data_IF_511141377638
#
_entry.id   IF_511141377638
#
_cell.length_a   1.000
_cell.length_b   1.000
_cell.length_c   1.000
_cell.angle_alpha   90.00
_cell.angle_beta   90.00
_cell.angle_gamma   90.00
#
_symmetry.space_group_name_H-M   'P 1'
#
loop_
_entity.id
_entity.type
_entity.pdbx_description
1 polymer ?
#
# COMPACT_ATOMS: atom_id res chain seq x y z
N UNK A 1 12.94 4.37 7.26
CA UNK A 1 11.60 3.93 8.08
C UNK A 1 10.91 3.34 7.00
N UNK A 2 10.80 1.85 7.60
CA UNK A 2 9.95 1.06 6.44
C UNK A 2 8.34 1.39 6.10
N UNK A 3 7.60 1.44 5.58
CA UNK A 3 6.32 1.92 5.14
C UNK A 3 4.86 0.57 5.56
N UNK A 4 4.22 0.47 5.84
CA UNK A 4 3.28 -0.59 6.55
C UNK A 4 3.09 -1.56 4.62
N UNK A 5 3.21 -1.46 3.57
CA UNK A 5 3.05 -2.01 2.80
C UNK A 5 4.34 -2.86 2.71
N UNK A 6 5.66 -2.20 2.70
CA UNK A 6 6.47 -2.89 3.16
C UNK A 6 7.01 -4.30 3.83
N UNK A 7 6.45 -3.87 5.37
CA UNK A 7 5.99 -4.81 6.38
C UNK A 7 5.19 -5.87 5.79
N UNK A 8 3.89 -5.57 5.45
CA UNK A 8 3.47 -6.65 4.81
C UNK A 8 3.45 -7.45 3.53
N UNK A 9 4.46 -6.94 2.58
CA UNK A 9 4.74 -8.11 1.75
C UNK A 9 6.15 -8.89 1.68
N UNK A 10 6.84 -8.37 2.89
CA UNK A 10 8.12 -9.07 3.38
C UNK A 10 7.87 -10.26 4.02
N UNK A 11 6.73 -10.29 5.05
CA UNK A 11 6.05 -10.73 5.25
C UNK A 11 6.04 -12.32 4.93
N UNK A 12 5.22 -11.92 3.86
CA UNK A 12 4.86 -13.01 2.39
C UNK A 12 3.24 -12.50 2.25
N UNK A 13 2.19 -11.60 2.68
CA UNK A 13 1.00 -11.27 2.44
C UNK A 13 0.55 -11.16 1.44
N UNK A 14 0.20 -11.17 1.02
CA UNK A 14 -0.60 -10.94 -0.27
C UNK A 14 -1.33 -9.44 -0.52
N UNK A 15 -0.71 -8.30 -1.16
CA UNK A 15 -1.26 -6.83 -1.44
C UNK A 15 -1.70 -6.47 -2.58
N UNK A 16 -3.08 -6.12 -3.15
CA UNK A 16 -3.44 -6.33 -4.03
C UNK A 16 -4.71 -4.93 -4.07
N UNK A 17 -5.03 -4.22 -5.03
CA UNK A 17 -6.44 -3.42 -4.55
C UNK A 17 -7.23 -3.83 -6.05
N UNK A 18 -8.43 -4.13 -5.72
CA UNK A 18 -9.23 -4.64 -6.83
C UNK A 18 -10.50 -3.66 -6.62
N UNK A 19 -11.03 -2.66 -7.41
CA UNK A 19 -12.18 -2.41 -8.09
C UNK A 19 -11.70 -1.10 -7.36
N UNK A 20 -10.81 -0.57 -6.80
CA UNK A 20 -10.95 0.56 -6.11
C UNK A 20 -10.38 0.20 -4.64
N UNK A 21 -10.80 -1.27 -4.31
CA UNK A 21 -10.24 -1.38 -2.87
C UNK A 21 -9.29 -2.30 -2.06
N UNK A 22 -8.89 -2.22 -0.61
CA UNK A 22 -7.67 -2.90 -0.47
C UNK A 22 -8.08 -4.29 -0.44
N UNK A 23 -7.41 -4.95 -0.86
CA UNK A 23 -7.46 -6.75 -0.34
C UNK A 23 -6.30 -7.12 -0.33
N UNK A 24 -6.21 -7.46 0.93
CA UNK A 24 -4.89 -8.00 1.78
C UNK A 24 -5.41 -9.87 2.02
N UNK A 25 -4.60 -10.99 1.51
CA UNK A 25 -4.18 -11.87 1.74
C UNK A 25 -3.26 -12.55 2.54
N UNK A 26 -3.55 -12.41 3.90
CA UNK A 26 -2.46 -12.89 4.75
C UNK A 26 -1.90 -14.20 4.54
N UNK A 27 -0.11 -14.32 4.47
CA UNK A 27 -0.31 -15.96 4.50
C UNK A 27 -0.30 -16.44 5.48
N UNK A 28 -0.77 -16.10 7.01
CA UNK A 28 -1.36 -17.08 8.09
C UNK A 28 -2.66 -17.77 7.09
N UNK A 29 -3.71 -17.05 6.10
CA UNK A 29 -5.18 -17.44 6.11
C UNK A 29 -6.05 -16.69 7.16
N UNK A 30 -5.53 -16.13 8.25
CA UNK A 30 -6.43 -15.90 9.12
C UNK A 30 -6.83 -14.23 8.46
N UNK A 31 -8.33 -13.68 9.00
CA UNK A 31 -8.47 -13.04 8.08
C UNK A 31 -7.99 -11.47 8.45
N UNK A 32 -7.54 -10.24 8.23
CA UNK A 32 -7.43 -8.95 9.02
C UNK A 32 -8.41 -8.47 9.43
N UNK A 33 -8.26 -8.09 10.96
CA UNK A 33 -9.31 -7.46 11.74
C UNK A 33 -9.87 -6.13 10.55
N UNK A 34 -11.02 -5.84 10.65
CA UNK A 34 -11.39 -5.39 9.65
C UNK A 34 -11.06 -3.36 9.97
N UNK A 35 -11.00 -3.20 11.56
CA UNK A 35 -11.10 -2.11 12.23
C UNK A 35 -9.49 -1.36 12.21
N UNK A 36 -8.90 -2.66 11.94
CA UNK A 36 -7.13 -2.21 11.78
C UNK A 36 -7.47 -1.91 10.19
N UNK A 37 -7.72 -2.79 9.57
CA UNK A 37 -8.21 -2.18 8.03
C UNK A 37 -8.47 -1.09 7.64
N UNK A 38 -9.83 -0.72 8.26
CA UNK A 38 -10.41 0.62 7.77
C UNK A 38 -9.33 1.76 8.42
N UNK A 39 -8.46 1.94 9.27
CA UNK A 39 -7.33 2.98 9.97
C UNK A 39 -6.49 2.84 8.62
N UNK A 40 -6.19 2.18 8.77
CA UNK A 40 -4.56 1.54 8.02
C UNK A 40 -4.67 1.26 6.31
N UNK A 41 -5.83 1.33 5.80
CA UNK A 41 -5.73 1.03 4.77
C UNK A 41 -5.63 1.98 3.42
N UNK A 42 -5.96 3.23 3.80
CA UNK A 42 -5.38 4.40 3.11
C UNK A 42 -3.90 4.72 3.23
N UNK A 43 -3.16 4.29 3.86
CA UNK A 43 -1.80 4.19 4.42
C UNK A 43 -1.61 3.28 3.51
N UNK A 44 -1.63 2.09 3.51
CA UNK A 44 -1.12 1.29 2.95
C UNK A 44 -1.48 1.24 1.18
N UNK A 45 -2.38 1.61 0.78
CA UNK A 45 -2.92 1.86 -0.64
C UNK A 45 -1.78 3.08 -0.94
N UNK A 46 -1.87 4.15 0.05
CA UNK A 46 -1.02 5.40 -0.32
C UNK A 46 0.67 4.62 -0.74
N UNK A 47 0.92 4.35 0.13
CA UNK A 47 2.27 3.20 -0.40
C UNK A 47 2.42 2.82 -1.85
N UNK A 48 1.89 1.89 -2.06
CA UNK A 48 1.54 1.19 -3.14
C UNK A 48 1.15 1.80 -4.66
N UNK A 49 0.45 2.91 -4.53
CA UNK A 49 0.37 3.92 -5.34
C UNK A 49 1.33 4.93 -5.70
N UNK A 50 2.31 5.30 -4.55
CA UNK A 50 3.41 6.14 -4.74
C UNK A 50 4.83 5.33 -5.27
N UNK A 51 4.75 3.69 -4.72
CA UNK A 51 5.46 3.00 -5.63
C UNK A 51 5.49 2.22 -6.78
N UNK A 52 4.35 2.41 -7.52
CA UNK A 52 3.64 2.15 -8.62
C UNK A 52 3.67 3.47 -9.84
N UNK A 53 3.98 4.45 -9.21
CA UNK A 53 3.84 6.40 -9.57
C UNK A 53 2.41 6.28 -10.17
N UNK A 54 1.04 6.00 -9.65
CA UNK A 54 0.09 6.16 -10.22
C UNK A 54 -0.80 6.91 -9.52
N UNK A 55 -1.26 7.82 -9.79
CA UNK A 55 -2.22 8.54 -8.76
C UNK A 55 -3.79 8.23 -8.95
N UNK A 56 -4.67 8.09 -7.80
CA UNK A 56 -5.74 7.70 -7.63
C UNK A 56 -6.53 8.90 -7.06
N UNK A 57 -7.84 8.58 -7.20
CA UNK A 57 -8.47 9.98 -6.33
C UNK A 57 -9.78 9.36 -5.36
N UNK A 58 -10.07 10.60 -4.63
CA UNK A 58 -11.12 9.61 -3.54
C UNK A 58 -11.70 10.46 -3.47
N UNK A 59 -13.72 10.06 -3.79
CA UNK A 59 -14.32 10.83 -3.57
C UNK A 59 -14.99 11.29 -2.28
N UNK A 60 -14.63 12.84 -2.48
CA UNK A 60 -15.18 13.84 -1.29
C UNK A 60 -16.96 13.62 -1.15
N UNK A 61 -17.51 14.10 -2.26
CA UNK A 61 -18.67 14.63 -2.34
C UNK A 61 -19.68 14.73 -3.79
N UNK A 62 -20.63 15.25 -3.95
CA UNK A 62 -21.19 15.23 -5.34
C UNK A 62 -22.41 16.88 -4.79
N UNK A 63 -22.05 17.39 -6.13
CA UNK A 63 -23.29 18.95 -6.07
C UNK A 63 -24.32 18.48 -7.63
N UNK A 64 -25.62 18.66 -7.54
CA UNK A 64 -26.46 18.75 -8.57
C UNK A 64 -27.25 20.26 -8.81
N UNK A 65 -26.77 20.34 -10.71
CA UNK A 65 -26.85 21.75 -10.88
C UNK A 65 -27.27 21.72 -11.98
N UNK A 66 -27.66 23.13 -12.89
CA UNK A 66 -27.49 23.22 -14.01
C UNK A 66 -26.18 24.05 -14.62
N UNK A 67 -26.04 23.14 -15.59
CA UNK A 67 -24.49 23.75 -16.06
C UNK A 67 -24.30 24.53 -17.63
N UNK A 68 -23.58 25.34 -17.95
CA UNK A 68 -23.48 25.91 -19.20
C UNK A 68 -24.45 26.65 -20.00
N UNK A 69 -23.90 27.35 -21.13
CA UNK A 69 -25.64 28.32 -21.41
C UNK A 69 -26.54 28.02 -21.63
N UNK A 70 -26.78 26.63 -22.05
CA UNK A 70 -27.90 25.99 -22.36
C UNK A 70 -28.60 25.26 -21.17
N UNK A 71 -27.74 25.47 -20.12
CA UNK A 71 -28.13 25.03 -18.59
C UNK A 71 -28.54 23.87 -18.57
N UNK A 72 -28.03 22.99 -19.18
CA UNK A 72 -27.87 21.54 -19.23
C UNK A 72 -28.06 20.91 -17.51
N UNK A 73 -28.64 19.62 -17.11
CA UNK A 73 -28.95 19.68 -16.21
C UNK A 73 -27.62 18.52 -15.84
N UNK A 74 -26.64 18.52 -14.77
CA UNK A 74 -25.85 17.33 -14.40
C UNK A 74 -25.52 17.07 -12.92
N UNK A 75 -24.48 16.19 -12.67
CA UNK A 75 -23.89 15.84 -11.48
C UNK A 75 -22.31 16.01 -11.50
N UNK A 76 -21.86 17.16 -10.57
CA UNK A 76 -20.32 17.13 -10.52
C UNK A 76 -20.24 16.57 -9.17
N UNK A 77 -19.26 15.45 -9.03
CA UNK A 77 -18.81 14.46 -8.29
C UNK A 77 -17.43 15.12 -8.39
N UNK A 78 -16.93 15.39 -6.93
CA UNK A 78 -15.49 15.89 -6.51
C UNK A 78 -14.73 15.05 -5.89
N UNK A 79 -13.27 15.12 -6.00
CA UNK A 79 -12.54 14.39 -5.85
C UNK A 79 -11.29 14.60 -5.36
N UNK A 80 -10.40 13.82 -4.49
CA UNK A 80 -8.80 14.46 -4.08
C UNK A 80 -8.12 13.22 -4.07
N UNK A 81 -6.72 14.01 -5.04
CA UNK A 81 -5.85 13.22 -5.05
C UNK A 81 -5.09 12.76 -3.95
N UNK A 82 -4.98 11.47 -3.81
CA UNK A 82 -4.55 10.24 -3.07
C UNK A 82 -3.04 10.66 -2.93
N UNK A 83 -2.27 10.93 -3.44
CA UNK A 83 -0.43 11.55 -4.25
C UNK A 83 -0.89 13.16 -3.90
N UNK A 84 -0.78 13.73 -3.93
CA UNK A 84 -1.11 15.40 -4.52
C UNK A 84 -1.81 16.24 -3.99
N UNK A 85 -2.96 15.80 -3.07
CA UNK A 85 -4.07 16.37 -2.24
C UNK A 85 -4.42 17.74 -3.04
N UNK A 86 -4.60 17.34 -4.38
CA UNK A 86 -5.33 18.28 -5.31
C UNK A 86 -6.52 18.18 -5.36
N UNK A 87 -7.74 19.16 -5.71
CA UNK A 87 -8.77 18.66 -5.73
C UNK A 87 -9.15 18.36 -7.37
N UNK A 88 -9.80 17.58 -7.80
CA UNK A 88 -10.54 17.32 -9.16
C UNK A 88 -12.09 16.86 -9.63
N UNK A 89 -12.60 17.66 -10.57
CA UNK A 89 -14.08 16.90 -10.50
C UNK A 89 -14.24 16.21 -12.08
N UNK A 90 -15.75 15.62 -11.19
CA UNK A 90 -16.29 14.99 -12.90
C UNK A 90 -17.79 15.39 -13.17
N UNK A 91 -18.12 15.78 -14.23
CA UNK A 91 -19.18 16.22 -15.04
C UNK A 91 -20.24 15.07 -15.36
N UNK A 92 -21.32 14.72 -15.09
CA UNK A 92 -22.14 13.70 -15.65
C UNK A 92 -23.24 14.27 -15.78
N UNK A 93 -23.67 14.00 -17.19
CA UNK A 93 -25.47 14.99 -17.79
C UNK A 93 -26.62 13.33 -16.61
N UNK A 94 -27.45 14.26 -16.11
CA UNK A 94 -28.31 13.35 -15.44
C UNK A 94 -29.37 14.47 -15.42
N UNK A 95 -30.22 13.76 -15.20
CA UNK A 95 -32.02 14.85 -15.51
C UNK A 95 -32.22 15.13 -13.77
N UNK A 96 -33.00 16.15 -13.12
CA UNK A 96 -32.70 16.83 -12.29
C UNK A 96 -35.03 17.22 -12.50
N UNK A 97 -35.27 17.17 -12.93
CA UNK A 97 -36.56 17.16 -13.24
C UNK A 97 -37.40 16.20 -12.86
N UNK A 98 -38.91 16.46 -12.82
CA UNK A 98 -39.90 15.29 -12.00
C UNK A 98 -40.69 14.78 -13.68
N UNK A 99 -40.69 13.44 -14.12
CA UNK A 99 -41.35 13.13 -14.59
C UNK A 99 -42.44 12.90 -15.15
N UNK A 100 -43.22 12.68 -13.57
CA UNK A 100 -44.72 12.84 -13.35
C UNK A 100 -45.48 13.68 -12.23
N UNK A 101 -46.31 14.02 -12.39
CA UNK A 101 -46.73 14.44 -11.47
C UNK A 101 -46.89 13.70 -9.69
N UNK A 102 -46.93 14.30 -9.01
CA UNK A 102 -47.30 13.81 -7.46
C UNK A 102 -47.38 14.48 -6.62
N UNK A 103 -47.71 13.75 -5.76
CA UNK A 103 -47.97 15.06 -4.26
C UNK A 103 -46.74 16.33 -4.01
N UNK A 104 -45.51 15.44 -4.61
CA UNK A 104 -44.71 16.73 -3.95
C UNK A 104 -44.61 17.56 -4.94
N UNK A 105 -45.39 17.45 -6.25
CA UNK A 105 -45.44 18.68 -7.52
C UNK A 105 -45.32 18.23 -8.84
N UNK A 106 -45.63 19.36 -9.82
CA UNK A 106 -45.87 18.48 -10.87
C UNK A 106 -44.97 17.89 -11.72
N UNK A 107 -44.98 17.24 -12.78
CA UNK A 107 -43.98 16.82 -14.06
C UNK A 107 -42.90 18.39 -14.47
N UNK A 108 -42.12 18.12 -14.72
CA UNK A 108 -40.95 19.23 -15.50
C UNK A 108 -40.74 19.93 -14.10
N UNK A 109 -41.17 19.96 -12.81
CA UNK A 109 -40.52 21.07 -12.05
C UNK A 109 -39.60 20.56 -11.28
N UNK A 110 -38.88 20.93 -10.32
CA UNK A 110 -37.20 20.49 -10.16
C UNK A 110 -37.59 19.43 -9.36
N UNK A 111 -36.37 18.28 -9.11
CA UNK A 111 -36.34 17.49 -8.13
C UNK A 111 -36.07 17.97 -6.72
N UNK A 112 -35.85 18.06 -5.41
CA UNK A 112 -35.14 18.40 -4.25
C UNK A 112 -34.04 18.33 -4.79
N UNK A 113 -33.34 19.81 -3.52
CA UNK A 113 -32.00 19.68 -3.62
C UNK A 113 -31.01 18.62 -3.45
N UNK A 114 -30.16 17.93 -3.97
CA UNK A 114 -29.36 17.04 -4.42
C UNK A 114 -29.98 15.60 -5.24
N UNK A 115 -31.07 16.11 -5.60
CA UNK A 115 -31.89 14.64 -5.95
C UNK A 115 -31.64 15.11 -7.72
N UNK A 116 -31.25 13.58 -8.10
CA UNK A 116 -31.07 13.50 -9.71
C UNK A 116 -31.57 11.77 -9.75
N UNK A 117 -31.65 11.90 -11.38
CA UNK A 117 -31.78 10.49 -12.28
C UNK A 117 -30.96 10.63 -13.18
N UNK A 118 -31.12 9.06 -13.19
CA UNK A 118 -29.92 8.32 -14.41
C UNK A 118 -30.37 7.78 -14.80
N UNK A 119 -30.76 7.95 -16.63
CA UNK A 119 -30.56 6.87 -17.49
C UNK A 119 -29.85 5.82 -17.53
N UNK A 120 -30.58 4.51 -18.08
CA UNK A 120 -29.65 3.14 -18.02
C UNK A 120 -28.52 3.45 -19.06
N UNK A 121 -28.32 4.18 -19.93
CA UNK A 121 -27.48 4.54 -20.89
C UNK A 121 -26.25 5.92 -20.79
N UNK A 122 -26.31 5.86 -20.07
CA UNK A 122 -25.74 7.50 -19.45
C UNK A 122 -24.04 7.33 -18.81
N UNK A 123 -23.70 8.09 -18.75
CA UNK A 123 -22.33 7.64 -18.61
C UNK A 123 -21.80 7.68 -16.97
N UNK A 124 -22.66 8.19 -16.37
CA UNK A 124 -22.81 8.03 -15.20
C UNK A 124 -23.48 6.46 -14.69
N UNK A 125 -24.21 5.78 -15.40
CA UNK A 125 -24.73 4.32 -15.08
C UNK A 125 -23.14 3.57 -15.47
N UNK A 126 -22.98 4.07 -16.88
CA UNK A 126 -21.70 3.14 -17.05
C UNK A 126 -20.60 3.01 -16.19
N UNK A 127 -19.95 4.15 -15.53
CA UNK A 127 -19.03 4.89 -14.56
C UNK A 127 -19.37 3.70 -13.27
N UNK A 128 -20.73 3.91 -12.55
CA UNK A 128 -21.32 2.99 -11.65
C UNK A 128 -21.42 1.77 -11.11
N UNK A 129 -21.37 1.32 -12.63
CA UNK A 129 -21.56 -0.25 -13.23
C UNK A 129 -20.42 -0.75 -13.06
N UNK A 130 -19.14 -0.14 -13.47
CA UNK A 130 -17.50 -0.31 -13.31
C UNK A 130 -16.91 -0.54 -11.87
N UNK A 131 -17.68 0.25 -10.72
CA UNK A 131 -16.90 0.61 -9.27
C UNK A 131 -17.73 -0.63 -8.64
N UNK A 132 -18.24 -1.73 -9.71
CA UNK A 132 -19.06 -3.09 -8.96
C UNK A 132 -20.02 -2.63 -7.57
N UNK A 133 -20.33 -1.94 -7.23
CA UNK A 133 -21.02 -1.35 -6.21
C UNK A 133 -22.51 -2.03 -6.59
N UNK A 134 -23.39 -2.38 -5.65
CA UNK A 134 -25.05 -2.54 -5.20
C UNK A 134 -25.85 -1.28 -6.46
N UNK A 135 -26.11 -1.60 -7.27
CA UNK A 135 -27.51 -0.92 -8.03
C UNK A 135 -28.54 -0.62 -7.10
N UNK A 136 -29.11 0.82 -7.05
CA UNK A 136 -30.17 0.78 -6.60
C UNK A 136 -31.12 0.16 -7.23
N UNK A 137 -32.35 -0.34 -6.46
CA UNK A 137 -33.63 -1.09 -6.66
C UNK A 137 -34.25 0.31 -7.50
N UNK A 138 -33.82 1.13 -7.52
CA UNK A 138 -34.44 2.39 -8.44
C UNK A 138 -33.89 3.48 -8.97
N UNK A 139 -33.68 3.62 -10.20
CA UNK A 139 -32.70 4.75 -10.74
C UNK A 139 -32.68 6.50 -10.50
N UNK A 140 -34.05 6.43 -9.67
CA UNK A 140 -33.76 7.82 -9.06
C UNK A 140 -32.96 7.89 -7.71
N UNK A 141 -32.83 6.36 -7.28
CA UNK A 141 -32.16 6.82 -5.80
C UNK A 141 -30.51 6.27 -5.68
N UNK A 142 -29.78 7.08 -6.69
CA UNK A 142 -28.44 6.90 -6.66
C UNK A 142 -28.04 7.78 -5.62
N UNK A 143 -28.64 8.94 -5.94
CA UNK A 143 -28.12 10.06 -4.40
C UNK A 143 -28.22 9.85 -3.29
N UNK A 144 -28.72 8.14 -2.73
CA UNK A 144 -28.77 7.88 -1.43
C UNK A 144 -27.45 6.76 -1.29
N UNK A 145 -26.70 6.17 -2.68
CA UNK A 145 -25.56 5.25 -2.66
C UNK A 145 -24.70 6.00 -2.88
N UNK A 146 -24.46 7.63 -3.03
CA UNK A 146 -23.41 8.01 -3.27
C UNK A 146 -22.69 8.33 -2.34
N UNK A 147 -22.46 8.04 -0.89
CA UNK A 147 -21.76 7.74 0.02
C UNK A 147 -20.92 6.66 -0.03
N UNK A 148 -21.40 5.22 -0.90
CA UNK A 148 -20.95 4.05 -0.74
C UNK A 148 -19.72 4.63 -1.87
N UNK A 149 -19.14 5.57 -2.81
CA UNK A 149 -17.84 6.03 -3.78
C UNK A 149 -16.81 6.43 -2.46
N UNK A 150 -17.03 6.59 -1.48
CA UNK A 150 -16.14 6.91 -0.72
C UNK A 150 -15.21 5.69 -0.66
N UNK A 151 -15.49 4.91 -0.21
CA UNK A 151 -14.90 3.49 0.07
C UNK A 151 -13.50 2.54 -1.61
N UNK A 152 -14.09 3.88 -3.06
CA UNK A 152 -13.45 3.12 -3.72
C UNK A 152 -12.51 4.53 -4.26
N UNK A 153 -11.39 3.92 -4.61
CA UNK A 153 -10.05 4.41 -5.65
C UNK A 153 -10.60 4.50 -6.74
N UNK A 154 -10.47 5.57 -7.40
CA UNK A 154 -10.25 5.73 -8.77
C UNK A 154 -9.38 6.79 -9.45
N UNK A 155 -9.09 5.79 -10.98
CA UNK A 155 -8.14 6.85 -11.41
C UNK A 155 -8.88 7.27 -12.92
N UNK A 156 -8.12 8.27 -13.61
CA UNK A 156 -8.89 9.01 -14.73
C UNK A 156 -7.47 10.03 -15.15
N UNK A 157 -8.16 10.47 -16.68
CA UNK A 157 -6.92 11.72 -17.06
C UNK A 157 -7.33 12.74 -16.78
N UNK A 158 -6.83 13.63 -15.95
CA UNK A 158 -7.62 15.05 -15.75
C UNK A 158 -6.77 16.23 -16.51
N UNK A 159 -7.63 16.91 -16.93
CA UNK A 159 -7.24 18.23 -17.40
C UNK A 159 -7.91 19.35 -16.87
N UNK A 160 -6.92 20.29 -16.55
CA UNK A 160 -7.30 21.51 -16.02
C UNK A 160 -8.36 21.10 -15.20
N UNK A 161 -8.15 20.77 -14.04
CA UNK A 161 -8.94 19.84 -12.67
C UNK A 161 -10.13 19.06 -13.09
N UNK A 162 -10.45 18.79 -14.06
CA UNK A 162 -11.96 17.93 -15.01
C UNK A 162 -10.83 16.64 -15.27
N UNK A 163 -11.48 15.88 -14.43
CA UNK A 163 -11.70 14.97 -14.96
C UNK A 163 -12.65 14.10 -15.94
N UNK A 164 -12.28 13.77 -17.10
CA UNK A 164 -12.33 12.69 -18.52
C UNK A 164 -13.44 11.60 -17.65
N UNK A 165 -14.81 12.12 -17.81
CA UNK A 165 -15.43 10.92 -17.55
C UNK A 165 -15.44 9.62 -17.77
N UNK A 166 -14.84 9.82 -19.24
CA UNK A 166 -14.99 8.29 -19.87
C UNK A 166 -13.56 7.36 -19.51
N UNK A 167 -12.71 8.18 -19.33
CA UNK A 167 -11.17 7.47 -18.76
C UNK A 167 -11.85 7.16 -16.99
N UNK A 168 -12.78 7.86 -16.54
CA UNK A 168 -13.04 7.71 -15.09
C UNK A 168 -13.16 6.00 -14.61
N UNK A 169 -12.35 5.50 -14.03
CA UNK A 169 -12.60 3.82 -13.47
C UNK A 169 -11.93 3.23 -12.48
N UNK A 170 -12.13 2.66 -11.42
CA UNK A 170 -11.38 1.85 -10.01
C UNK A 170 -10.13 1.54 -10.63
N UNK A 171 -9.69 1.73 -9.76
CA UNK A 171 -8.26 1.30 -9.42
C UNK A 171 -8.18 -0.52 -9.56
N UNK A 172 -7.21 -0.77 -10.22
CA UNK A 172 -6.91 -2.24 -10.03
C UNK A 172 -5.48 -2.39 -10.31
N UNK A 173 -4.79 -2.70 -9.16
CA UNK A 173 -3.39 -3.12 -8.93
C UNK A 173 -2.97 -4.68 -8.18
N UNK A 174 -2.81 -5.36 -9.37
CA UNK A 174 -2.26 -7.03 -9.15
C UNK A 174 -1.49 -7.20 -7.97
N UNK A 175 -1.54 -8.21 -7.13
CA UNK A 175 -0.47 -8.58 -6.16
C UNK A 175 0.66 -8.41 -6.61
N UNK A 176 1.54 -9.31 -7.79
CA UNK A 176 2.06 -9.25 -8.45
C UNK A 176 3.43 -7.40 -8.94
N UNK A 177 2.10 -7.03 -9.24
CA UNK A 177 2.35 -5.10 -9.15
C UNK A 177 2.73 -4.35 -8.04
N UNK A 178 1.84 -4.93 -6.78
CA UNK A 178 2.18 -4.23 -5.72
C UNK A 178 3.49 -4.63 -5.33
N UNK A 179 3.73 -5.95 -5.20
CA UNK A 179 5.23 -6.67 -4.69
C UNK A 179 6.39 -6.04 -5.28
N UNK A 180 6.46 -6.09 -6.89
CA UNK A 180 7.28 -5.77 -7.69
C UNK A 180 7.98 -4.20 -7.26
N UNK A 181 6.65 -3.46 -7.52
CA UNK A 181 6.82 -2.34 -7.03
C UNK A 181 7.54 -1.49 -5.68
N UNK A 182 6.88 -2.43 -4.77
CA UNK A 182 7.31 -2.09 -3.22
C UNK A 182 8.66 -2.65 -2.79
N UNK A 183 8.69 -4.13 -3.71
CA UNK A 183 10.33 -4.97 -2.98
C UNK A 183 11.05 -4.52 -3.89
N UNK A 184 10.70 -4.63 -5.33
CA UNK A 184 11.49 -5.05 -6.50
C UNK A 184 12.90 -3.65 -6.79
N UNK A 185 12.41 -2.42 -5.79
CA UNK A 185 13.52 -1.41 -6.12
C UNK A 185 14.96 -2.36 -4.80
N UNK A 186 14.25 -3.09 -3.95
CA UNK A 186 15.20 -3.50 -2.94
C UNK A 186 15.77 -5.01 -3.74
N UNK A 187 15.44 -5.88 -4.38
CA UNK A 187 15.94 -6.85 -4.85
C UNK A 187 17.40 -6.12 -6.00
N UNK A 188 16.95 -5.17 -6.77
CA UNK A 188 17.81 -5.09 -7.72
C UNK A 188 18.86 -4.29 -6.62
N UNK A 189 18.92 -3.94 -5.71
CA UNK A 189 20.07 -3.18 -4.84
C UNK A 189 20.84 -4.29 -3.65
N UNK A 190 20.16 -5.10 -3.36
CA UNK A 190 20.62 -6.19 -2.83
C UNK A 190 21.25 -7.44 -3.71
N UNK A 191 20.60 -7.39 -4.91
CA UNK A 191 22.14 -8.19 -5.80
C UNK A 191 23.15 -7.40 -6.20
N UNK A 192 23.34 -6.34 -6.31
CA UNK A 192 24.48 -5.50 -6.55
C UNK A 192 25.20 -5.14 -5.49
N UNK A 193 24.89 -5.71 -4.51
CA UNK A 193 25.50 -5.35 -3.02
C UNK A 193 26.15 -6.85 -2.67
N UNK A 194 25.44 -7.91 -3.57
CA UNK A 194 25.84 -9.59 -3.26
C UNK A 194 26.74 -9.73 -4.51
N UNK A 195 26.33 -8.90 -5.63
CA UNK A 195 27.76 -9.10 -6.79
C UNK A 195 29.25 -8.37 -6.02
N UNK A 196 28.97 -7.32 -5.19
CA UNK A 196 29.90 -6.76 -4.88
C UNK A 196 30.80 -7.62 -4.03
N UNK A 197 30.72 -8.46 -3.07
CA UNK A 197 30.37 -8.88 -2.07
C UNK A 197 31.39 -10.50 -2.46
N UNK A 198 30.72 -10.78 -3.63
CA UNK A 198 31.89 -12.20 -4.46
C UNK A 198 32.59 -11.46 -5.02
N UNK A 199 33.02 -9.97 -5.47
CA UNK A 199 34.35 -9.12 -6.12
C UNK A 199 35.15 -8.60 -5.52
N UNK A 200 35.21 -9.14 -3.68
CA UNK A 200 36.36 -9.09 -3.20
C UNK A 200 36.99 -10.45 -2.43
N UNK A 201 37.81 -10.84 -3.68
CA UNK A 201 39.09 -11.44 -3.84
C UNK A 201 40.01 -10.76 -3.69
N UNK A 202 41.32 -11.06 -2.86
CA UNK A 202 42.62 -10.17 -2.73
C UNK A 202 43.16 -10.65 -3.88
N UNK A 203 43.27 -9.82 -4.65
CA UNK A 203 43.95 -10.31 -6.24
C UNK A 203 45.26 -9.44 -6.19
N UNK A 204 46.24 -9.98 -6.14
CA UNK A 204 47.69 -9.63 -6.56
C UNK A 204 48.60 -9.03 -5.27
N UNK A 205 49.10 -9.84 -5.31
CA UNK A 205 51.28 -9.97 -5.13
C UNK A 205 51.87 -11.20 -5.39
N UNK A 206 51.84 -12.10 -7.11
CA UNK A 206 52.89 -12.66 -7.25
C UNK A 206 54.26 -12.18 -7.39
N UNK A 207 55.07 -12.68 -6.62
CA UNK A 207 56.74 -12.66 -7.32
C UNK A 207 57.28 -13.71 -6.56
N UNK A 208 57.98 -14.20 -7.76
CA UNK A 208 58.71 -15.09 -8.21
C UNK A 208 59.06 -16.52 -7.26
N UNK A 209 58.93 -17.73 -7.92
CA UNK A 209 59.91 -18.63 -7.09
C UNK A 209 61.30 -19.13 -7.46
N UNK A 210 61.88 -19.06 -6.51
CA UNK A 210 63.47 -20.10 -6.23
C UNK A 210 64.41 -19.61 -5.83
N UNK A 211 64.80 -19.96 -4.22
CA UNK A 211 65.74 -20.94 -4.10
C UNK A 211 65.56 -21.66 -2.64
N UNK A 212 66.21 -22.90 -2.74
CA UNK A 212 65.96 -23.83 -1.80
C UNK A 212 67.62 -23.04 -0.44
N UNK A 213 67.61 -22.96 0.86
CA UNK A 213 68.26 -22.92 1.82
C UNK A 213 68.08 -24.19 2.45
N UNK A 214 69.09 -24.86 2.72
CA UNK A 214 69.60 -25.52 3.57
C UNK A 214 69.97 -25.16 5.19
N UNK A 215 69.37 -25.79 6.12
CA UNK A 215 69.25 -25.59 7.48
C UNK A 215 70.66 -25.33 7.87
N UNK A 216 70.82 -24.72 9.25
CA UNK A 216 71.20 -24.70 10.24
C UNK A 216 70.03 -24.87 11.63
N UNK A 217 70.86 -25.08 12.92
CA UNK A 217 70.40 -26.26 14.69
C UNK A 217 69.73 -25.33 15.15
N UNK A 218 69.32 -25.68 15.32
CA UNK A 218 68.31 -24.66 16.94
C UNK A 218 69.89 -24.82 18.22
N UNK A 219 69.82 -23.42 19.03
CA UNK A 219 70.07 -23.22 19.98
C UNK A 219 69.15 -23.26 21.53
N UNK A 220 69.58 -24.42 22.22
CA UNK A 220 68.73 -24.93 23.51
C UNK A 220 69.37 -23.66 24.55
N UNK A 221 68.77 -23.26 25.18
CA UNK A 221 69.24 -22.85 26.64
C UNK A 221 68.03 -23.07 27.55
N UNK A 222 68.23 -24.62 28.25
CA UNK A 222 67.66 -24.80 29.57
C UNK A 222 67.62 -23.66 31.05
N UNK A 223 66.29 -23.47 31.27
CA UNK A 223 65.98 -24.00 32.94
C UNK A 223 64.89 -24.22 33.80
N UNK A 224 64.18 -24.90 34.35
CA UNK A 224 63.32 -25.32 34.99
C UNK A 224 63.33 -25.07 36.45
N UNK A 225 62.85 -24.30 36.79
CA UNK A 225 61.56 -24.90 38.60
C UNK A 225 61.05 -23.92 39.02
N UNK A 226 59.48 -23.91 39.17
CA UNK A 226 59.38 -23.83 40.34
C UNK A 226 58.99 -22.85 41.36
N UNK A 227 58.18 -21.76 41.68
CA UNK A 227 58.27 -21.86 43.25
C UNK A 227 56.19 -21.48 43.26
N UNK A 228 55.92 -22.43 44.42
CA UNK A 228 54.40 -22.02 44.57
C UNK A 228 54.25 -21.00 45.47
N UNK A 229 53.23 -20.00 45.54
CA UNK A 229 52.37 -19.59 46.42
C UNK A 229 50.71 -19.02 46.38
N UNK A 230 50.14 -19.39 47.82
CA UNK A 230 48.30 -19.70 47.52
C UNK A 230 47.66 -18.29 47.75
N UNK A 231 46.73 -18.49 47.61
CA UNK A 231 45.30 -17.81 47.79
C UNK A 231 44.91 -16.04 47.40
N UNK A 232 43.78 -15.91 47.17
CA UNK A 232 42.62 -16.45 47.24
C UNK A 232 41.45 -15.24 47.05
N UNK A 233 40.24 -15.97 46.34
CA UNK A 233 39.05 -15.34 45.98
C UNK A 233 38.74 -13.99 45.49
N UNK A 234 38.29 -13.89 44.47
CA UNK A 234 36.62 -13.41 44.39
C UNK A 234 35.95 -13.90 42.78
N UNK A 235 34.71 -14.88 42.94
CA UNK A 235 33.66 -14.40 41.39
C UNK A 235 33.13 -13.75 41.83
N UNK A 236 32.97 -12.47 40.80
CA UNK A 236 31.67 -11.79 40.71
C UNK A 236 31.83 -11.76 39.21
N UNK A 237 30.07 -11.86 38.81
CA UNK A 237 29.65 -12.01 37.57
C UNK A 237 29.89 -10.81 36.68
N UNK A 238 29.82 -10.87 34.99
CA UNK A 238 28.58 -10.69 34.65
C UNK A 238 28.48 -11.05 33.35
N UNK A 239 28.06 -12.33 32.24
CA UNK A 239 27.97 -12.44 30.97
C UNK A 239 26.73 -11.51 30.85
N UNK A 240 26.87 -10.75 30.10
CA UNK A 240 25.37 -9.66 29.59
C UNK A 240 24.62 -10.80 28.49
N UNK A 241 23.36 -11.61 29.28
CA UNK A 241 22.91 -12.46 28.37
C UNK A 241 22.49 -11.75 27.17
N UNK A 242 23.02 -11.89 25.98
CA UNK A 242 21.98 -10.99 24.43
C UNK A 242 20.84 -11.43 25.08
N UNK A 243 20.00 -10.49 24.68
CA UNK A 243 18.71 -10.07 24.87
C UNK A 243 17.98 -11.28 23.68
N UNK A 244 17.05 -12.22 24.02
CA UNK A 244 16.47 -12.85 23.51
C UNK A 244 15.92 -11.84 22.30
N UNK A 245 16.53 -12.35 21.05
CA UNK A 245 15.77 -12.11 19.33
C UNK A 245 14.14 -12.48 19.85
N UNK A 246 13.32 -11.77 19.79
CA UNK A 246 12.21 -12.43 19.71
C UNK A 246 11.86 -12.82 18.37
N UNK A 247 12.23 -14.43 18.44
CA UNK A 247 11.75 -15.20 17.12
C UNK A 247 10.35 -15.11 16.85
N UNK A 248 9.83 -14.30 16.17
CA UNK A 248 8.66 -14.18 15.55
C UNK A 248 7.89 -15.30 15.57
N UNK A 249 6.85 -15.92 16.21
CA UNK A 249 6.21 -17.51 15.93
C UNK A 249 5.78 -17.20 14.28
N UNK A 250 6.51 -18.34 13.73
CA UNK A 250 5.82 -18.60 12.32
C UNK A 250 4.24 -17.73 11.75
N UNK A 251 3.39 -17.49 10.95
CA UNK A 251 2.60 -16.20 10.94
C UNK A 251 1.38 -17.24 10.93
N UNK A 252 1.02 -18.54 10.53
CA UNK A 252 0.28 -19.13 10.76
C UNK A 252 -0.19 -19.68 12.22
N UNK A 253 0.73 -19.71 13.95
CA UNK A 253 0.69 -19.56 14.81
C UNK A 253 0.33 -18.09 15.87
N UNK A 254 0.36 -17.43 15.23
CA UNK A 254 -0.32 -16.14 15.78
C UNK A 254 -1.46 -15.86 15.96
N UNK A 255 -1.45 -14.86 17.71
CA UNK A 255 -2.85 -14.62 17.25
C UNK A 255 -2.88 -13.56 17.06
N UNK A 256 -4.39 -12.58 16.95
CA UNK A 256 -4.91 -11.88 16.15
C UNK A 256 -4.19 -10.11 17.13
N UNK A 257 -3.75 -10.36 18.73
CA UNK A 257 -2.92 -9.40 19.49
C UNK A 257 -1.48 -9.59 19.17
N UNK A 258 -0.83 -10.67 18.84
CA UNK A 258 0.16 -10.66 18.49
C UNK A 258 0.54 -10.20 17.00
N UNK A 259 -0.29 -10.02 15.92
CA UNK A 259 -0.38 -9.55 14.74
C UNK A 259 -0.41 -8.20 14.57
N UNK A 260 -1.06 -7.76 15.06
CA UNK A 260 -1.11 -6.27 15.88
C UNK A 260 0.08 -5.50 16.04
N UNK A 261 0.95 -5.85 17.24
CA UNK A 261 1.96 -5.28 17.76
C UNK A 261 2.70 -5.11 17.18
N UNK A 262 3.12 -6.37 16.00
CA UNK A 262 3.93 -5.90 14.49
C UNK A 262 3.99 -4.45 13.96
N UNK A 263 3.05 -4.10 13.61
CA UNK A 263 2.04 -3.15 13.43
C UNK A 263 2.04 -1.99 13.83
N UNK A 264 2.02 -1.76 15.12
CA UNK A 264 1.96 -0.97 16.27
C UNK A 264 3.35 0.02 16.90
N UNK A 265 4.31 -0.74 16.75
CA UNK A 265 5.51 -0.32 17.19
C UNK A 265 6.23 0.82 16.13
N UNK A 266 6.67 2.39 16.34
CA UNK A 266 6.77 3.06 15.44
C UNK A 266 8.29 3.63 15.54
#
# INVERSE_FOLDING_TARGET
MECLATKLLSRGDAVSIERGQLVIQPASGKPVPPEWLDQKALEICRSVLVAIGVDAFRYEGYSAGRYGQHKSAGVTLRFTSVLTGETAYAIFNVELTRKRTTIGGKAGAPLPAGEFRVGERSQFYKFWRGTGLPLPERMQRFHKCMGKLSSILLAGEVRKDRINVQSLHPVTITEDQARLAVLGHNLGTTEAQLGHKEDTRPGHKETATDQAVRGLQPIPTTCASNHENKLTRKDDNKVIPYSPIHTTKPPQDQSVDEWLEAYVST
#
